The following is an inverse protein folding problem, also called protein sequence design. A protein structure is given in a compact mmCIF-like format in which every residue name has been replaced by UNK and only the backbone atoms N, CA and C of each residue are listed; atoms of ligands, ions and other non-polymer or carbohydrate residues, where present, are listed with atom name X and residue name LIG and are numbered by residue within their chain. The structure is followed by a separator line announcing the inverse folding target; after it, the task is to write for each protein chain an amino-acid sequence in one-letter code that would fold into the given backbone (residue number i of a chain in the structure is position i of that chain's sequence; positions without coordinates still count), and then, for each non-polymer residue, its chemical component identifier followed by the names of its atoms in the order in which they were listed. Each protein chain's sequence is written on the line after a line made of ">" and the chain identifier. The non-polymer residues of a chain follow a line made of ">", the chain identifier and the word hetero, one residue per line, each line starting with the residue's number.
data_IF_214190665159
#
_entry.id   IF_214190665159
#
_cell.length_a   1.000
_cell.length_b   1.000
_cell.length_c   1.000
_cell.angle_alpha   90.00
_cell.angle_beta   90.00
_cell.angle_gamma   90.00
#
_symmetry.space_group_name_H-M   'P 1'
#
loop_
_entity.id
_entity.type
_entity.pdbx_description
1 polymer ?
#
# COMPACT_ATOMS: atom_id res chain seq x y z
N UNK A 1 -19.14 2.16 -10.06
CA UNK A 1 -19.64 1.68 -9.05
C UNK A 1 -17.20 1.32 -8.70
N UNK A 2 -17.57 2.06 -7.77
CA UNK A 2 -15.62 2.13 -7.42
C UNK A 2 -15.39 0.80 -7.28
N UNK A 3 -14.12 0.01 -7.14
CA UNK A 3 -13.56 -0.92 -6.64
C UNK A 3 -12.89 -0.66 -5.29
N UNK A 4 -13.84 -1.29 -4.43
CA UNK A 4 -13.27 -1.50 -3.08
C UNK A 4 -12.21 -2.39 -3.10
N UNK A 5 -10.88 -1.84 -2.21
CA UNK A 5 -10.16 -3.16 -1.94
C UNK A 5 -10.21 -2.82 -0.23
N UNK A 6 -9.66 -4.51 0.34
CA UNK A 6 -9.46 -5.34 1.12
C UNK A 6 -7.91 -4.65 1.66
N UNK A 7 -7.33 -3.88 2.63
CA UNK A 7 -5.83 -3.78 2.52
C UNK A 7 -5.51 -4.60 4.00
N UNK A 8 -4.56 -5.71 3.82
CA UNK A 8 -3.98 -6.34 5.18
C UNK A 8 -2.78 -5.81 5.46
N UNK A 9 -2.44 -5.59 6.68
CA UNK A 9 -1.11 -4.86 6.95
C UNK A 9 -0.81 -5.90 8.27
N UNK A 10 0.69 -6.24 7.21
CA UNK A 10 1.38 -7.24 8.18
C UNK A 10 2.13 -6.60 9.76
N UNK A 11 2.27 -7.48 10.49
CA UNK A 11 3.14 -6.70 11.62
C UNK A 11 4.40 -5.96 11.49
N UNK A 12 4.92 -6.02 10.65
CA UNK A 12 6.71 -5.43 10.15
C UNK A 12 5.69 -4.36 9.80
N UNK A 13 4.81 -3.79 9.14
CA UNK A 13 4.77 -3.02 8.45
C UNK A 13 3.49 -1.97 9.39
N UNK A 14 3.15 -2.22 10.60
CA UNK A 14 3.10 -1.42 11.78
C UNK A 14 3.54 -1.37 12.31
N UNK A 15 4.44 -1.84 13.14
CA UNK A 15 6.44 -1.47 13.66
C UNK A 15 6.53 -0.24 12.96
N UNK A 16 7.08 -0.45 11.45
CA UNK A 16 7.76 0.69 10.92
C UNK A 16 7.04 1.82 10.95
N UNK A 17 5.03 1.63 10.47
CA UNK A 17 4.16 2.82 10.55
C UNK A 17 4.10 3.68 11.68
N UNK A 18 4.17 2.67 12.73
CA UNK A 18 4.19 3.75 14.16
C UNK A 18 5.39 4.16 14.46
N UNK A 19 6.30 4.04 14.37
CA UNK A 19 7.77 4.59 14.25
C UNK A 19 7.80 5.74 13.66
N UNK A 20 7.13 6.32 12.18
CA UNK A 20 7.66 6.95 11.29
C UNK A 20 6.74 8.31 11.73
N UNK A 21 7.49 9.52 11.46
CA UNK A 21 6.95 10.89 11.83
C UNK A 21 5.31 10.61 11.25
N UNK A 22 4.79 11.87 12.01
CA UNK A 22 2.96 12.36 11.89
C UNK A 22 3.09 12.09 10.53
N UNK A 23 3.96 13.17 9.53
CA UNK A 23 4.10 14.07 8.34
C UNK A 23 3.65 12.45 7.61
N UNK A 24 4.87 12.04 8.06
CA UNK A 24 4.88 10.43 6.89
C UNK A 24 3.96 9.37 7.16
N UNK A 25 3.09 8.97 8.21
CA UNK A 25 2.11 8.79 8.41
C UNK A 25 1.03 8.89 7.90
N UNK A 26 0.85 10.06 8.10
CA UNK A 26 -0.30 11.28 6.98
C UNK A 26 -0.33 10.93 5.37
N UNK A 27 0.80 10.78 5.15
CA UNK A 27 0.97 10.72 3.45
C UNK A 27 1.00 9.22 3.18
N UNK A 28 1.30 8.05 3.81
CA UNK A 28 0.68 7.15 3.74
C UNK A 28 -0.41 6.63 3.87
N UNK A 29 -1.06 6.95 4.92
CA UNK A 29 -2.75 6.60 5.15
C UNK A 29 -3.37 7.35 3.73
N UNK A 30 -3.14 8.49 3.47
CA UNK A 30 -3.81 9.38 2.04
C UNK A 30 -3.49 8.19 1.01
N UNK A 31 -2.57 7.72 1.10
CA UNK A 31 -2.05 6.94 -0.22
C UNK A 31 -3.04 5.78 -0.42
N UNK A 32 -3.03 4.79 0.77
CA UNK A 32 -3.62 3.59 1.22
C UNK A 32 -5.43 3.99 1.12
N UNK A 33 -5.37 5.21 1.52
CA UNK A 33 -7.34 5.46 1.45
C UNK A 33 -7.58 5.77 0.07
N UNK A 34 -6.86 6.07 -0.98
CA UNK A 34 -7.21 5.82 -2.30
C UNK A 34 -7.43 4.65 -2.93
N UNK A 35 -6.48 3.69 -2.74
CA UNK A 35 -6.53 2.44 -3.05
C UNK A 35 -7.55 1.52 -2.56
N UNK A 36 -7.94 1.84 -1.24
CA UNK A 36 -8.80 1.34 -0.56
C UNK A 36 -10.44 1.71 -1.47
N UNK A 37 -10.20 2.51 -1.77
CA UNK A 37 -11.92 3.37 -2.26
C UNK A 37 -11.76 3.44 -3.61
N UNK A 38 -10.66 3.65 -4.48
CA UNK A 38 -10.84 3.69 -5.48
C UNK A 38 -9.76 2.92 -6.30
N UNK A 39 -9.62 1.65 -5.70
CA UNK A 39 -8.31 1.09 -6.57
C UNK A 39 -7.28 1.89 -7.30
N UNK A 40 -6.83 3.25 -6.80
CA UNK A 40 -6.19 3.87 -7.29
C UNK A 40 -4.64 3.76 -6.71
N UNK A 41 -3.92 2.96 -7.27
CA UNK A 41 -2.11 2.45 -6.96
C UNK A 41 -1.06 3.33 -6.78
N UNK A 42 -1.76 4.34 -8.15
CA UNK A 42 -0.48 5.82 -8.67
C UNK A 42 0.41 4.88 -8.89
N UNK A 43 1.82 5.31 -9.00
CA UNK A 43 2.85 4.46 -9.55
C UNK A 43 3.40 2.99 -8.75
N UNK A 44 2.85 2.00 -9.19
CA UNK A 44 3.02 1.01 -8.76
C UNK A 44 3.86 -0.04 -9.91
N UNK A 45 4.74 -0.95 -9.80
CA UNK A 45 5.50 -1.24 -10.03
C UNK A 45 5.88 -3.10 -9.85
N UNK A 46 5.83 -4.55 -10.91
CA UNK A 46 5.94 -5.20 -10.33
C UNK A 46 7.19 -5.69 -10.16
N UNK A 47 7.56 -6.11 -9.10
CA UNK A 47 9.09 -7.06 -8.41
C UNK A 47 9.94 -8.16 -8.47
N UNK A 48 8.51 -9.03 -8.56
CA UNK A 48 8.18 -11.24 -9.14
C UNK A 48 6.63 -11.04 -9.02
N UNK A 49 6.93 -12.38 -9.08
CA UNK A 49 5.59 -12.72 -9.22
C UNK A 49 4.71 -12.36 -7.94
N UNK A 50 3.24 -11.48 -7.60
CA UNK A 50 2.80 -11.35 -6.96
C UNK A 50 3.48 -10.39 -5.81
N UNK A 51 4.69 -10.03 -6.38
CA UNK A 51 5.11 -9.44 -5.42
C UNK A 51 5.21 -7.38 -6.41
N UNK A 52 4.37 -6.42 -5.65
CA UNK A 52 4.92 -5.24 -6.84
C UNK A 52 5.00 -4.23 -5.11
N UNK A 53 5.29 -2.75 -5.67
CA UNK A 53 5.81 -1.97 -4.66
C UNK A 53 5.00 -0.84 -5.62
N UNK A 54 4.65 -0.07 -4.11
CA UNK A 54 3.96 1.23 -4.22
C UNK A 54 4.79 2.33 -4.42
N UNK A 55 5.34 3.65 -5.11
CA UNK A 55 5.97 4.68 -5.27
C UNK A 55 5.58 5.54 -4.81
N UNK A 56 6.33 6.18 -3.91
CA UNK A 56 6.00 7.22 -3.47
C UNK A 56 6.69 8.74 -4.04
N UNK A 57 6.29 9.64 -3.72
CA UNK A 57 7.05 10.92 -4.42
C UNK A 57 7.87 11.42 -3.69
N UNK A 58 8.19 11.16 -2.54
CA UNK A 58 9.21 11.16 -1.28
C UNK A 58 9.99 10.52 -1.72
N UNK A 59 9.93 9.08 -2.65
CA UNK A 59 11.12 8.26 -2.88
C UNK A 59 10.40 6.80 -2.07
N UNK A 60 10.16 6.93 -1.00
CA UNK A 60 9.58 5.80 0.08
C UNK A 60 8.76 4.86 -0.90
N UNK A 61 8.62 3.33 -0.34
CA UNK A 61 8.64 2.45 -1.01
C UNK A 61 8.02 1.44 -0.27
N UNK A 62 6.54 0.90 -0.50
CA UNK A 62 5.94 -0.01 0.10
C UNK A 62 5.30 -1.26 -0.90
N UNK A 63 6.18 -2.47 -0.50
CA UNK A 63 5.73 -3.74 -0.82
C UNK A 63 4.58 -4.35 -0.21
N UNK A 64 3.66 -4.76 -1.33
CA UNK A 64 2.11 -5.39 -1.33
C UNK A 64 2.40 -6.70 -1.99
N UNK A 65 1.88 -7.50 -2.03
CA UNK A 65 1.06 -9.05 -2.43
C UNK A 65 -0.26 -8.98 -2.54
N UNK A 66 -1.00 -9.26 -4.04
CA UNK A 66 -2.54 -9.46 -4.34
C UNK A 66 -2.55 -10.44 -3.77
N UNK A 67 -3.53 -10.94 -2.57
CA UNK A 67 -4.43 -11.62 -2.59
C UNK A 67 -5.34 -12.47 -3.72
N UNK A 68 -4.77 -13.45 -4.09
CA UNK A 68 -5.31 -14.06 -5.17
C UNK A 68 -6.40 -15.23 -4.31
N UNK A 69 -7.25 -14.56 -3.73
CA UNK A 69 -8.57 -15.85 -3.71
C UNK A 69 -8.57 -16.92 -4.26
N UNK A 70 -8.16 -18.15 -3.31
CA UNK A 70 -8.03 -19.29 -4.20
C UNK A 70 -9.56 -19.68 -4.31
N UNK A 71 -9.46 -19.90 -5.78
CA UNK A 71 -11.03 -20.32 -6.69
C UNK A 71 -11.38 -21.86 -6.69
#
# INVERSE_FOLDING_TARGET
>A
MGNHYFIYALEEYREWFDAESEKSRYQVQNRISRVENSGHFGSIRSLKKQLWELKFNDGRRIQQFPLELFS
#
